data_IF_890350911611
#
_entry.id   IF_890350911611
#
_cell.length_a   1.000
_cell.length_b   1.000
_cell.length_c   1.000
_cell.angle_alpha   90.00
_cell.angle_beta   90.00
_cell.angle_gamma   90.00
#
_symmetry.space_group_name_H-M   'P 1'
#
loop_
_entity.id
_entity.type
_entity.pdbx_description
1 polymer ?
#
# COMPACT_ATOMS: atom_id res chain seq x y z
N UNK A 1 -19.76 5.05 -1.71
CA UNK A 1 -18.41 4.91 -1.40
C UNK A 1 -18.51 3.63 -1.93
N UNK A 2 -17.13 3.21 -2.34
CA UNK A 2 -16.46 2.08 -3.30
C UNK A 2 -15.88 0.77 -2.50
N UNK A 3 -16.63 -0.26 -2.19
CA UNK A 3 -16.20 -1.37 -1.94
C UNK A 3 -14.51 -2.27 -2.77
N UNK A 4 -13.52 -2.11 -2.14
CA UNK A 4 -12.65 -3.09 -2.66
C UNK A 4 -12.60 -4.61 -2.23
N UNK A 5 -12.04 -5.43 -3.20
CA UNK A 5 -12.10 -6.80 -2.36
C UNK A 5 -10.70 -6.89 -2.69
N UNK A 6 -10.28 -7.71 -1.96
CA UNK A 6 -8.17 -7.73 -1.45
C UNK A 6 -8.38 -8.97 -0.36
N UNK A 7 -7.01 -9.69 -1.26
CA UNK A 7 -6.36 -10.90 -1.22
C UNK A 7 -5.20 -11.31 -1.14
N UNK A 8 -4.39 -11.86 0.11
CA UNK A 8 -3.33 -11.57 0.22
C UNK A 8 -2.86 -10.80 1.20
N UNK A 9 -1.69 -10.08 1.16
CA UNK A 9 -1.07 -9.09 2.17
C UNK A 9 -1.23 -7.67 1.33
N UNK A 10 -2.04 -6.96 2.59
CA UNK A 10 -1.67 -5.42 2.36
C UNK A 10 -1.12 -4.15 3.37
N UNK A 11 -0.58 -3.53 2.65
CA UNK A 11 0.13 -2.54 3.45
C UNK A 11 -0.82 -1.62 3.45
N UNK A 12 -1.04 -0.45 4.59
CA UNK A 12 -1.39 0.69 4.71
C UNK A 12 -0.66 1.46 5.34
N UNK A 13 -0.63 2.53 5.13
CA UNK A 13 0.16 3.69 5.00
C UNK A 13 -0.86 5.35 5.40
N UNK A 14 -0.98 5.66 6.21
CA UNK A 14 -1.41 7.56 6.30
C UNK A 14 -0.35 7.95 5.71
N UNK A 15 -0.95 9.24 5.39
CA UNK A 15 -0.08 10.28 5.11
C UNK A 15 -0.70 11.49 5.47
N UNK A 16 -0.02 12.71 6.04
CA UNK A 16 -0.52 13.92 6.93
C UNK A 16 0.21 15.01 6.18
N UNK A 17 -0.44 16.17 6.13
CA UNK A 17 0.43 17.37 5.61
C UNK A 17 -0.70 18.19 5.13
N UNK A 18 -0.31 19.15 4.03
CA UNK A 18 -0.94 20.22 3.16
C UNK A 18 -2.35 19.42 2.77
N UNK A 19 -2.31 18.14 2.41
CA UNK A 19 -3.72 17.28 2.49
C UNK A 19 -3.33 15.63 3.41
N UNK A 20 -4.34 15.35 3.53
CA UNK A 20 -4.53 13.97 4.41
C UNK A 20 -4.91 13.00 3.56
N UNK A 21 -4.31 11.54 3.76
CA UNK A 21 -5.35 10.51 3.24
C UNK A 21 -4.47 9.40 3.93
N UNK A 22 -4.55 8.13 2.87
CA UNK A 22 -3.94 6.42 3.00
C UNK A 22 -3.58 6.20 1.66
N UNK A 23 -2.30 5.78 1.38
CA UNK A 23 -2.12 4.59 0.59
C UNK A 23 -2.34 2.83 0.76
N UNK A 24 -2.56 2.20 0.00
CA UNK A 24 -2.83 0.95 0.61
C UNK A 24 -1.74 0.09 -0.84
N UNK A 25 -1.09 -0.86 -0.20
CA UNK A 25 -0.63 -1.29 -1.52
C UNK A 25 -1.20 -3.18 -1.30
N UNK A 26 -1.93 -3.84 -2.21
CA UNK A 26 -2.22 -5.76 -1.80
C UNK A 26 -1.42 -6.24 -3.33
N UNK A 27 -1.18 -7.25 -2.03
CA UNK A 27 -0.35 -8.38 -2.75
C UNK A 27 -1.11 -9.63 -2.55
N UNK A 28 -1.41 -10.35 -3.84
CA UNK A 28 -1.95 -11.70 -3.35
C UNK A 28 -1.09 -12.49 -2.90
N UNK A 29 -1.32 -14.00 -2.55
CA UNK A 29 -0.53 -14.78 -1.98
C UNK A 29 1.05 -15.02 -2.71
N UNK A 30 0.81 -15.58 -3.54
CA UNK A 30 1.81 -16.27 -4.20
C UNK A 30 2.58 -15.10 -4.75
N UNK A 31 2.26 -13.64 -4.88
CA UNK A 31 2.70 -12.27 -5.15
C UNK A 31 3.75 -11.65 -4.33
N UNK A 32 3.40 -11.70 -3.14
CA UNK A 32 4.12 -11.61 -1.91
C UNK A 32 5.36 -12.74 -1.43
N UNK A 33 5.22 -14.11 -1.20
CA UNK A 33 5.83 -14.83 -1.24
C UNK A 33 7.28 -14.74 -2.31
N UNK A 34 6.52 -14.92 -3.84
CA UNK A 34 7.50 -14.84 -4.75
C UNK A 34 8.47 -13.11 -4.75
N UNK A 35 7.87 -12.19 -4.14
CA UNK A 35 8.95 -10.82 -4.14
C UNK A 35 9.65 -11.02 -3.17
N UNK A 36 9.56 -11.90 -2.06
CA UNK A 36 10.09 -11.73 -0.85
C UNK A 36 11.42 -12.71 -1.15
N UNK A 37 11.26 -13.62 -1.84
CA UNK A 37 12.26 -14.64 -2.53
C UNK A 37 12.93 -13.95 -3.24
N UNK A 38 12.47 -13.28 -4.39
CA UNK A 38 13.64 -12.32 -5.08
C UNK A 38 14.16 -11.40 -4.04
N UNK A 39 13.81 -10.62 -3.13
CA UNK A 39 14.09 -9.73 -2.35
C UNK A 39 15.22 -10.49 -1.61
N UNK A 40 15.33 -11.42 -0.93
CA UNK A 40 15.94 -12.27 0.25
C UNK A 40 16.52 -13.11 -0.29
N UNK A 41 16.35 -13.72 -1.27
CA UNK A 41 16.94 -14.76 -1.35
C UNK A 41 16.67 -16.23 -0.84
N UNK A 42 15.79 -16.34 -0.21
CA UNK A 42 15.53 -17.20 0.27
C UNK A 42 13.87 -17.60 0.27
N UNK A 43 13.52 -18.69 0.11
CA UNK A 43 11.91 -19.10 0.28
C UNK A 43 11.41 -19.34 1.41
N UNK A 44 10.31 -18.53 1.61
CA UNK A 44 9.23 -19.49 2.49
C UNK A 44 7.68 -19.84 2.77
N UNK A 45 7.32 -20.49 3.48
CA UNK A 45 5.69 -21.28 2.82
C UNK A 45 4.79 -20.33 4.10
N UNK A 46 3.58 -20.29 3.35
CA UNK A 46 2.62 -19.33 4.24
C UNK A 46 2.74 -18.20 5.03
N UNK A 47 2.31 -17.90 5.89
CA UNK A 47 2.32 -16.45 6.67
C UNK A 47 3.34 -16.31 7.34
N UNK A 48 4.59 -15.64 7.01
CA UNK A 48 5.84 -15.42 7.96
C UNK A 48 5.93 -14.34 8.06
N UNK A 49 6.46 -13.94 9.35
CA UNK A 49 6.82 -12.49 10.11
C UNK A 49 7.87 -11.88 8.90
N UNK A 50 8.97 -12.73 8.11
CA UNK A 50 9.76 -11.89 7.39
C UNK A 50 9.03 -11.76 6.06
N UNK A 51 8.06 -12.30 5.66
CA UNK A 51 7.17 -11.53 4.24
C UNK A 51 6.14 -10.57 4.74
N UNK A 52 5.85 -10.36 5.95
CA UNK A 52 5.17 -8.99 6.78
C UNK A 52 6.55 -8.11 6.58
N UNK A 53 7.57 -7.95 6.78
CA UNK A 53 8.59 -7.27 7.06
C UNK A 53 8.66 -7.12 5.74
N UNK A 54 8.89 -7.79 4.30
CA UNK A 54 9.27 -7.80 3.23
C UNK A 54 8.00 -6.47 2.50
N UNK A 55 6.74 -7.17 2.63
CA UNK A 55 6.06 -6.02 1.67
C UNK A 55 5.52 -4.87 2.62
N UNK A 56 5.63 -5.06 4.14
CA UNK A 56 5.57 -3.91 4.79
C UNK A 56 6.89 -2.66 4.42
N UNK A 57 8.20 -3.13 4.50
CA UNK A 57 9.03 -2.13 4.01
C UNK A 57 9.28 -1.83 2.53
N UNK A 58 8.62 -2.38 1.31
CA UNK A 58 8.39 -2.53 -0.56
C UNK A 58 6.82 -1.12 0.09
N UNK A 59 6.20 -1.47 1.05
CA UNK A 59 5.08 -0.37 0.83
C UNK A 59 5.89 0.98 1.34
N UNK A 60 6.37 0.68 2.48
CA UNK A 60 7.55 2.38 2.99
C UNK A 60 8.00 2.88 1.79
N UNK A 61 8.84 2.05 1.34
CA UNK A 61 9.85 2.66 0.11
C UNK A 61 8.82 3.07 -0.92
N UNK A 62 7.89 2.83 -1.28
CA UNK A 62 6.71 3.26 -2.75
C UNK A 62 6.38 4.48 -2.41
N UNK A 63 5.93 4.46 -1.12
CA UNK A 63 5.04 5.61 -0.37
C UNK A 63 6.27 6.93 -0.11
N UNK A 64 7.12 6.31 0.26
CA UNK A 64 8.05 7.40 0.95
C UNK A 64 9.11 8.34 0.30
N UNK A 65 9.15 7.77 -1.57
CA UNK A 65 9.51 7.88 -2.64
C UNK A 65 8.93 8.86 -3.34
N UNK A 66 7.22 8.33 -3.35
CA UNK A 66 6.23 10.03 -3.92
C UNK A 66 6.33 10.57 -2.65
N UNK A 67 5.87 10.34 -1.58
CA UNK A 67 5.99 11.67 -0.30
C UNK A 67 7.11 12.91 -1.09
N UNK A 68 8.54 12.20 -0.63
CA UNK A 68 9.66 13.14 -1.30
C UNK A 68 9.61 13.60 -2.09
N UNK A 69 9.32 13.10 -3.59
CA UNK A 69 8.96 13.73 -4.72
C UNK A 69 7.54 14.95 -4.25
N UNK A 70 6.89 14.63 -4.12
CA UNK A 70 5.52 15.46 -3.83
C UNK A 70 6.05 16.32 -3.01
N UNK A 71 6.69 16.37 -1.53
CA UNK A 71 7.22 17.36 -1.12
C UNK A 71 8.24 18.31 -1.82
N UNK A 72 9.43 18.04 -2.38
CA UNK A 72 10.32 18.93 -3.16
C UNK A 72 9.46 19.74 -4.62
N UNK A 73 8.22 18.94 -5.27
CA UNK A 73 7.75 19.47 -6.20
C UNK A 73 7.27 20.88 -5.79
N UNK A 74 6.25 20.41 -4.39
CA UNK A 74 5.08 21.43 -3.93
C UNK A 74 5.75 21.96 -2.61
N UNK A 75 6.15 22.89 -2.96
CA UNK A 75 6.63 23.68 -1.49
C UNK A 75 5.47 23.65 -0.52
N UNK A 76 6.10 23.84 0.55
CA UNK A 76 5.13 23.86 1.83
C UNK A 76 3.93 22.79 1.93
N UNK A 77 3.76 21.83 1.14
CA UNK A 77 3.14 20.24 1.26
C UNK A 77 3.61 19.48 2.54
N UNK A 78 4.53 19.41 3.02
CA UNK A 78 5.10 18.96 4.10
C UNK A 78 4.42 17.57 4.84
N UNK A 79 4.16 16.97 3.12
CA UNK A 79 3.67 15.46 3.61
C UNK A 79 4.53 14.75 4.76
N UNK A 80 4.18 13.78 5.34
CA UNK A 80 4.39 12.67 6.32
C UNK A 80 4.07 11.39 6.18
N UNK A 81 4.71 10.62 6.16
CA UNK A 81 3.84 9.23 6.32
C UNK A 81 3.68 8.76 7.65
N UNK A 82 2.25 7.70 8.48
CA UNK A 82 2.62 7.03 9.47
C UNK A 82 3.42 5.66 9.30
N UNK A 83 4.05 5.24 10.13
CA UNK A 83 4.80 3.59 10.33
C UNK A 83 3.16 2.94 9.61
N UNK A 84 3.62 1.89 8.62
CA UNK A 84 2.99 0.93 8.04
C UNK A 84 2.54 -0.18 8.79
N UNK A 85 0.93 -0.72 8.38
CA UNK A 85 0.53 -1.29 9.29
C UNK A 85 0.15 -2.60 8.05
N UNK A 86 0.54 -3.98 8.45
CA UNK A 86 0.15 -4.83 7.55
C UNK A 86 -1.03 -5.65 7.76
N UNK A 87 -2.13 -6.53 7.03
CA UNK A 87 -3.34 -7.23 7.48
C UNK A 87 -3.27 -8.47 6.44
N UNK A 88 -3.08 -9.44 6.76
CA UNK A 88 -3.39 -10.39 6.14
C UNK A 88 -4.73 -11.60 5.87
N UNK A 89 -4.89 -11.85 4.51
CA UNK A 89 -6.31 -12.32 4.68
C UNK A 89 -6.95 -12.54 3.09
N UNK A 90 -8.05 -13.38 2.92
CA UNK A 90 -9.06 -13.97 1.99
C UNK A 90 -9.99 -13.26 1.84
N UNK A 91 -10.74 -12.79 0.52
CA UNK A 91 -12.05 -12.40 0.38
C UNK A 91 -11.86 -10.75 1.08
N UNK A 92 -11.16 -9.48 2.04
CA UNK A 92 -11.40 -9.06 2.63
C UNK A 92 -11.81 -7.73 2.31
N UNK A 93 -12.78 -7.60 2.52
CA UNK A 93 -14.11 -6.27 1.79
C UNK A 93 -13.48 -4.87 2.95
N UNK A 94 -12.72 -4.37 1.88
CA UNK A 94 -12.53 -2.96 2.06
C UNK A 94 -13.08 -1.72 1.39
N UNK A 95 -14.09 -0.83 2.57
CA UNK A 95 -14.78 -0.25 2.12
C UNK A 95 -13.80 1.52 2.48
N UNK A 96 -14.71 2.20 0.95
CA UNK A 96 -13.89 4.00 1.06
C UNK A 96 -15.28 4.10 1.30
N UNK A 97 -15.19 4.78 2.66
CA UNK A 97 -16.21 6.02 3.37
C UNK A 97 -15.98 7.50 2.37
N UNK A 98 -16.55 7.93 1.86
CA UNK A 98 -16.51 9.43 1.95
C UNK A 98 -15.35 10.11 1.18
N UNK A 99 -14.46 9.42 1.00
CA UNK A 99 -12.98 9.45 0.25
C UNK A 99 -13.05 9.22 -1.14
N UNK A 100 -12.41 10.21 -2.23
CA UNK A 100 -12.04 10.10 -3.33
C UNK A 100 -11.04 9.44 -3.89
N UNK A 101 -10.68 8.23 -3.84
CA UNK A 101 -9.97 7.04 -4.07
C UNK A 101 -9.15 6.25 -5.47
N UNK A 102 -8.21 6.19 -5.81
CA UNK A 102 -7.82 5.54 -6.91
C UNK A 102 -7.23 4.74 -6.86
N UNK A 103 -7.83 3.74 -7.44
CA UNK A 103 -7.58 2.60 -7.47
C UNK A 103 -7.05 2.08 -9.02
N UNK A 104 -5.44 1.47 -8.63
CA UNK A 104 -4.22 1.06 -10.10
C UNK A 104 -4.18 -0.49 -10.17
N UNK A 105 -4.71 -0.92 -10.67
CA UNK A 105 -4.30 -2.40 -10.47
C UNK A 105 -3.18 -2.50 -11.26
N UNK A 106 -2.20 -3.12 -11.01
CA UNK A 106 -0.15 -3.48 -12.18
C UNK A 106 -0.75 -4.77 -11.81
N UNK A 107 -0.20 -5.22 -13.22
CA UNK A 107 -0.56 -6.74 -14.41
C UNK A 107 0.36 -6.89 -14.72
N UNK A 108 0.91 -7.77 -15.11
CA UNK A 108 1.47 -8.64 -16.05
C UNK A 108 0.88 -9.76 -16.37
N UNK A 109 0.88 -10.86 -17.26
CA UNK A 109 0.20 -12.28 -17.45
C UNK A 109 0.32 -13.10 -16.73
N UNK A 110 0.66 -12.92 -15.30
CA UNK A 110 1.23 -14.13 -14.65
C UNK A 110 1.11 -13.73 -13.35
N UNK A 111 1.26 -12.18 -13.18
CA UNK A 111 1.27 -11.33 -11.60
C UNK A 111 0.46 -10.23 -11.74
N UNK A 112 -0.14 -9.63 -10.32
CA UNK A 112 -0.73 -8.71 -10.32
C UNK A 112 -0.69 -7.91 -8.89
N UNK A 113 -0.52 -6.55 -8.50
CA UNK A 113 -0.67 -6.42 -7.73
C UNK A 113 -1.32 -4.93 -7.45
N UNK A 114 -2.09 -4.61 -6.77
CA UNK A 114 -3.18 -3.31 -6.39
C UNK A 114 -2.73 -2.13 -5.63
N UNK A 115 -2.50 -0.95 -5.94
CA UNK A 115 -2.67 0.59 -4.83
C UNK A 115 -3.80 0.97 -4.96
N UNK A 116 -4.29 1.33 -3.48
CA UNK A 116 -5.50 2.16 -3.64
C UNK A 116 -4.05 3.88 -2.85
N UNK A 117 -5.07 4.98 -3.85
CA UNK A 117 -4.91 5.67 -2.94
C UNK A 117 -5.87 6.95 -2.61
N UNK A 118 -6.61 7.05 -1.28
CA UNK A 118 -7.56 7.80 -0.99
C UNK A 118 -7.07 8.81 -0.30
N UNK A 119 -7.83 10.50 -0.58
CA UNK A 119 -6.86 11.87 -0.15
C UNK A 119 -8.77 12.02 0.13
N UNK A 120 -8.24 12.56 1.33
CA UNK A 120 -9.54 13.41 2.33
C UNK A 120 -9.64 14.95 1.42
N UNK A 121 -10.70 15.07 1.63
CA UNK A 121 -11.05 16.74 1.22
C UNK A 121 -10.72 17.65 3.01
N UNK A 122 -10.09 18.87 3.26
CA UNK A 122 -10.11 19.49 3.79
C UNK A 122 -11.16 20.08 4.45
N UNK A 123 -11.78 19.54 5.34
CA UNK A 123 -13.13 19.90 6.46
C UNK A 123 -12.61 21.47 6.24
N UNK A 124 -12.77 22.89 6.34
CA UNK A 124 -12.64 23.78 6.64
C UNK A 124 -12.73 24.34 8.12
#
# INVERSE_FOLDING_TARGET
GNVITLDGYTVILGFKGKFNGRFLLNLPFSEALRLHEVIVGESVDGINDEVLFTVSEMGNMIAGNAVTRINDEFKGANIRLSPPSVFVGNDVKFFNFKINAYNILLKTPKHHMRINIAIGEETK
#
